data_IF_408678964673
#
_entry.id   IF_408678964673
#
_cell.length_a   1.000
_cell.length_b   1.000
_cell.length_c   1.000
_cell.angle_alpha   90.00
_cell.angle_beta   90.00
_cell.angle_gamma   90.00
#
_symmetry.space_group_name_H-M   'P 1'
#
loop_
_entity.id
_entity.type
_entity.pdbx_description
1 polymer ?
#
# COMPACT_ATOMS: atom_id res chain seq x y z
N UNK A 1 5.66 36.79 51.37
CA UNK A 1 4.72 36.28 51.96
C UNK A 1 3.44 35.58 51.13
N UNK A 2 3.51 34.44 50.05
CA UNK A 2 2.91 33.33 49.14
C UNK A 2 1.81 32.90 50.33
N UNK A 3 0.65 33.08 49.99
CA UNK A 3 -0.58 31.89 50.56
C UNK A 3 -0.30 30.34 49.61
N UNK A 4 -0.23 29.17 50.17
CA UNK A 4 -0.30 27.87 49.85
C UNK A 4 -1.69 28.08 49.06
N UNK A 5 -1.94 26.88 47.78
CA UNK A 5 -3.25 26.57 47.13
C UNK A 5 -3.71 25.72 48.12
N UNK A 6 -5.26 25.76 48.29
CA UNK A 6 -6.28 24.62 48.77
C UNK A 6 -6.22 23.81 47.54
N UNK A 7 -6.11 22.53 48.16
CA UNK A 7 -6.20 21.54 47.71
C UNK A 7 -6.83 20.84 48.32
N UNK A 8 -8.43 20.26 46.80
CA UNK A 8 -9.44 19.98 47.15
C UNK A 8 -9.34 18.34 47.13
N UNK A 9 -10.04 17.20 47.93
CA UNK A 9 -9.37 16.35 48.58
C UNK A 9 -10.19 15.44 47.00
N UNK A 10 -9.57 14.25 46.64
CA UNK A 10 -10.27 13.56 45.56
C UNK A 10 -11.65 13.09 46.31
N UNK A 11 -12.75 12.96 45.21
CA UNK A 11 -14.46 12.03 45.38
C UNK A 11 -13.81 10.81 46.04
N UNK A 12 -14.62 10.40 46.75
CA UNK A 12 -14.24 8.82 46.96
C UNK A 12 -15.18 8.02 46.29
N UNK A 13 -14.61 7.31 45.60
CA UNK A 13 -14.92 6.26 44.81
C UNK A 13 -16.17 5.50 45.21
N UNK A 14 -17.82 5.09 44.89
CA UNK A 14 -18.69 4.55 45.49
C UNK A 14 -19.45 3.38 45.05
N UNK A 15 -18.10 2.40 44.02
CA UNK A 15 -18.05 1.71 43.42
C UNK A 15 -17.12 0.87 43.45
N UNK A 16 -17.17 0.04 43.99
CA UNK A 16 -16.18 -1.48 44.13
C UNK A 16 -16.42 -2.49 42.65
N UNK A 17 -16.35 -1.99 41.68
CA UNK A 17 -15.94 -3.10 40.32
C UNK A 17 -15.07 -3.71 40.28
N UNK A 18 -15.20 -5.11 40.53
CA UNK A 18 -14.10 -6.22 40.52
C UNK A 18 -13.56 -6.69 39.28
N UNK A 19 -12.58 -6.20 39.15
CA UNK A 19 -11.87 -6.39 37.91
C UNK A 19 -11.33 -7.74 37.75
N UNK A 20 -12.36 -8.38 37.00
CA UNK A 20 -11.01 -9.53 36.68
C UNK A 20 -10.60 -10.02 35.31
N UNK A 21 -9.14 -9.96 35.89
CA UNK A 21 -8.09 -10.02 34.78
C UNK A 21 -8.19 -11.56 34.12
N UNK A 22 -8.39 -11.74 33.26
CA UNK A 22 -7.90 -13.04 32.43
C UNK A 22 -6.36 -13.24 31.58
N UNK A 23 -5.65 -14.14 31.50
CA UNK A 23 -4.67 -13.88 30.88
C UNK A 23 -4.97 -14.27 29.86
N UNK A 24 -4.36 -13.21 28.77
CA UNK A 24 -4.52 -13.67 27.45
C UNK A 24 -4.21 -14.79 26.99
N UNK A 25 -5.44 -15.55 25.80
CA UNK A 25 -4.70 -17.37 25.78
C UNK A 25 -3.53 -17.16 24.84
N UNK A 26 -3.06 -18.22 24.84
CA UNK A 26 -1.88 -18.68 23.75
C UNK A 26 -2.26 -18.26 22.37
N UNK A 27 -1.76 -17.42 21.27
CA UNK A 27 -2.28 -17.72 19.70
C UNK A 27 -2.23 -18.97 19.61
N UNK A 28 -2.66 -19.77 18.64
CA UNK A 28 -3.09 -20.72 17.74
C UNK A 28 -1.53 -21.56 17.73
N UNK A 29 -1.32 -22.36 17.76
CA UNK A 29 -0.31 -22.77 16.75
C UNK A 29 0.19 -22.59 15.43
N UNK A 30 1.02 -22.59 15.32
CA UNK A 30 1.17 -22.25 13.65
C UNK A 30 0.61 -23.51 12.74
N UNK A 31 -0.31 -23.14 11.48
CA UNK A 31 -0.17 -24.02 10.99
C UNK A 31 0.55 -24.61 10.17
N UNK A 32 0.38 -25.86 10.14
CA UNK A 32 1.90 -26.48 9.59
C UNK A 32 1.64 -27.56 8.17
N UNK A 33 1.82 -26.32 7.38
CA UNK A 33 2.19 -26.80 5.51
C UNK A 33 2.44 -28.16 5.29
N UNK A 34 1.88 -29.04 4.67
CA UNK A 34 2.13 -30.34 3.93
C UNK A 34 3.47 -29.87 3.68
N UNK A 35 4.47 -30.64 3.97
CA UNK A 35 5.67 -30.54 3.68
C UNK A 35 6.36 -30.50 2.29
N UNK A 36 5.06 -31.05 1.32
CA UNK A 36 5.48 -30.72 0.11
C UNK A 36 5.32 -29.28 -0.40
N UNK A 37 4.35 -28.73 0.18
CA UNK A 37 4.22 -27.54 0.06
C UNK A 37 5.56 -26.54 0.91
N UNK A 38 5.64 -26.84 1.33
CA UNK A 38 7.03 -26.20 2.20
C UNK A 38 8.27 -26.11 1.34
N UNK A 39 8.35 -27.02 0.60
CA UNK A 39 9.89 -27.59 0.05
C UNK A 39 9.75 -26.51 -1.45
N UNK A 40 8.52 -26.65 -1.56
CA UNK A 40 7.53 -26.31 -3.03
C UNK A 40 7.65 -24.41 -2.77
N UNK A 41 7.71 -23.72 -2.33
CA UNK A 41 7.68 -22.60 -1.13
C UNK A 41 9.28 -22.38 -1.11
N UNK A 42 9.89 -23.54 -0.14
CA UNK A 42 11.57 -23.00 -0.07
C UNK A 42 12.02 -22.86 -1.56
N UNK A 43 12.01 -23.90 -2.21
CA UNK A 43 12.44 -23.76 -3.69
C UNK A 43 12.58 -22.62 -4.52
N UNK A 44 11.49 -22.35 -4.74
CA UNK A 44 10.75 -20.69 -4.76
C UNK A 44 11.72 -19.89 -4.22
N UNK A 45 11.78 -20.01 -3.51
CA UNK A 45 12.53 -18.61 -2.45
C UNK A 45 13.67 -18.55 -2.63
N UNK A 46 14.23 -20.22 -2.46
CA UNK A 46 15.33 -19.90 -3.05
C UNK A 46 16.37 -19.43 -4.46
N UNK A 47 15.20 -19.50 -5.39
CA UNK A 47 15.60 -19.31 -6.92
C UNK A 47 14.92 -18.31 -6.71
N UNK A 48 14.57 -17.25 -6.13
CA UNK A 48 14.09 -15.71 -6.07
C UNK A 48 15.52 -14.99 -6.27
N UNK A 49 15.89 -14.69 -7.15
CA UNK A 49 16.81 -13.67 -7.73
C UNK A 49 16.27 -12.27 -6.70
N UNK A 50 16.69 -11.60 -5.79
CA UNK A 50 16.45 -10.72 -5.09
C UNK A 50 15.89 -9.55 -5.99
N UNK A 51 14.11 -9.19 -5.70
CA UNK A 51 13.43 -8.43 -6.13
C UNK A 51 13.96 -6.64 -6.01
N UNK A 52 15.00 -6.44 -6.39
CA UNK A 52 15.43 -5.02 -5.99
C UNK A 52 14.95 -4.27 -7.20
N UNK A 53 14.41 -3.21 -6.27
CA UNK A 53 13.65 -1.88 -6.85
C UNK A 53 14.65 -1.30 -7.64
N UNK A 54 14.47 -1.00 -8.54
CA UNK A 54 15.54 0.13 -9.67
C UNK A 54 15.28 1.51 -9.03
N UNK A 55 16.71 2.32 -9.06
CA UNK A 55 16.16 3.43 -8.36
C UNK A 55 15.90 4.21 -9.32
N UNK A 56 15.66 4.07 -10.74
CA UNK A 56 15.55 4.85 -12.14
C UNK A 56 14.58 3.93 -12.64
N UNK A 57 13.32 5.03 -13.11
CA UNK A 57 12.24 3.52 -14.05
C UNK A 57 12.97 3.90 -15.23
N UNK A 58 13.59 2.95 -15.58
CA UNK A 58 13.79 2.75 -17.17
C UNK A 58 13.50 1.86 -17.70
N UNK A 59 12.81 1.96 -18.36
CA UNK A 59 12.13 0.94 -19.48
C UNK A 59 10.55 0.53 -18.67
N UNK A 60 9.97 1.42 -18.61
CA UNK A 60 8.36 0.90 -17.42
C UNK A 60 7.35 -0.38 -18.27
N UNK A 61 7.04 -1.07 -17.15
CA UNK A 61 6.15 -2.00 -17.74
C UNK A 61 5.17 -0.98 -18.12
N UNK A 62 4.23 -1.85 -19.03
CA UNK A 62 3.04 -0.89 -20.06
C UNK A 62 2.08 -0.51 -19.12
N UNK A 63 1.90 -1.15 -18.51
CA UNK A 63 0.83 -0.29 -17.42
C UNK A 63 1.18 0.94 -16.89
N UNK A 64 2.28 1.02 -16.19
CA UNK A 64 3.34 2.30 -15.78
C UNK A 64 3.16 3.16 -16.81
N UNK A 65 3.71 2.72 -18.29
CA UNK A 65 3.99 3.72 -19.43
C UNK A 65 2.42 4.44 -20.11
N UNK A 66 1.24 3.32 -20.01
CA UNK A 66 0.04 3.79 -20.31
C UNK A 66 0.03 5.28 -19.01
N UNK A 67 -0.12 4.95 -17.29
CA UNK A 67 -0.27 5.81 -16.62
C UNK A 67 0.39 7.28 -16.65
N UNK A 68 1.88 7.08 -17.44
CA UNK A 68 2.63 8.35 -17.50
C UNK A 68 1.98 8.91 -18.69
N UNK A 69 1.64 7.88 -19.77
CA UNK A 69 1.40 8.70 -20.98
C UNK A 69 0.06 9.75 -21.12
N UNK A 70 -0.99 9.06 -20.23
CA UNK A 70 -2.40 9.30 -19.76
C UNK A 70 -2.08 11.01 -18.59
N UNK A 71 -1.63 10.87 -18.12
CA UNK A 71 -0.56 11.72 -17.10
C UNK A 71 -0.44 13.32 -17.98
N UNK A 72 1.04 12.78 -19.05
CA UNK A 72 1.29 13.98 -20.07
C UNK A 72 0.39 13.86 -21.16
N UNK A 73 -0.58 13.70 -21.54
CA UNK A 73 -1.95 13.86 -22.29
C UNK A 73 -2.98 14.73 -21.54
N UNK A 74 -2.92 14.45 -20.54
CA UNK A 74 -4.09 15.42 -19.12
C UNK A 74 -2.99 16.75 -18.94
N UNK A 75 -2.11 16.56 -18.65
CA UNK A 75 -1.05 18.11 -18.96
C UNK A 75 -0.94 18.60 -20.32
N UNK A 76 -1.65 18.20 -21.47
CA UNK A 76 -1.26 18.75 -22.25
C UNK A 76 -2.69 19.42 -22.71
N UNK A 77 -3.85 18.72 -22.67
CA UNK A 77 -4.86 19.28 -22.47
C UNK A 77 -5.31 20.38 -21.75
N UNK A 78 -4.94 20.54 -20.36
CA UNK A 78 -4.60 21.83 -19.60
C UNK A 78 -4.18 23.26 -20.15
N UNK A 79 -2.93 22.49 -20.72
CA UNK A 79 -1.98 23.96 -21.31
C UNK A 79 -2.78 24.12 -22.61
N UNK A 80 -3.77 23.63 -23.14
CA UNK A 80 -4.57 24.12 -24.96
C UNK A 80 -5.66 24.39 -24.03
N UNK A 81 -5.82 24.39 -23.03
CA UNK A 81 -7.27 24.76 -22.65
C UNK A 81 -7.43 26.19 -23.08
N UNK A 82 -8.21 27.49 -23.00
CA UNK A 82 -7.98 28.45 -23.14
C UNK A 82 -8.22 29.32 -22.05
N UNK A 83 -9.48 29.31 -21.55
CA UNK A 83 -9.95 29.54 -19.81
C UNK A 83 -8.94 29.27 -19.45
N UNK A 84 -8.27 30.48 -18.49
CA UNK A 84 -7.80 29.94 -17.66
C UNK A 84 -7.82 29.56 -16.45
N UNK A 85 -9.21 29.70 -15.95
CA UNK A 85 -9.82 29.10 -14.41
C UNK A 85 -10.00 27.31 -14.49
N UNK A 86 -10.54 26.85 -15.89
CA UNK A 86 -10.69 25.38 -16.13
C UNK A 86 -9.63 24.75 -16.52
N UNK A 87 -8.31 25.58 -17.22
CA UNK A 87 -6.67 25.30 -17.15
C UNK A 87 -6.52 25.08 -16.06
N UNK A 88 -6.54 25.52 -14.51
CA UNK A 88 -5.88 25.22 -13.70
C UNK A 88 -6.59 23.74 -12.71
N UNK A 89 -7.86 24.01 -12.82
CA UNK A 89 -8.91 22.93 -12.86
C UNK A 89 -8.74 21.44 -13.18
N UNK A 90 -8.19 21.64 -14.85
CA UNK A 90 -7.87 19.98 -15.19
C UNK A 90 -6.18 19.76 -14.98
N UNK A 91 -5.35 20.67 -14.94
CA UNK A 91 -4.18 19.83 -14.56
C UNK A 91 -4.07 19.52 -13.34
N UNK A 92 -3.10 17.96 -13.74
CA UNK A 92 -2.98 17.21 -13.07
C UNK A 92 -1.53 17.28 -11.89
N UNK A 93 -1.30 18.33 -12.05
CA UNK A 93 0.19 18.66 -11.46
C UNK A 93 1.38 18.33 -11.88
N UNK A 94 2.35 18.21 -11.15
CA UNK A 94 3.32 17.54 -11.70
C UNK A 94 3.61 16.25 -10.52
N UNK A 95 4.11 15.08 -10.59
CA UNK A 95 4.04 13.96 -9.90
C UNK A 95 4.89 14.13 -8.93
N UNK A 96 4.53 14.10 -7.40
CA UNK A 96 5.75 13.80 -6.03
C UNK A 96 6.83 12.97 -6.30
N UNK A 97 7.41 13.41 -5.42
CA UNK A 97 8.63 11.97 -5.02
C UNK A 97 7.93 10.80 -4.19
N UNK A 98 7.13 10.91 -3.90
CA UNK A 98 6.26 9.86 -3.74
C UNK A 98 5.63 8.59 -4.60
N UNK A 99 4.67 9.72 -5.44
CA UNK A 99 4.39 9.28 -6.79
C UNK A 99 5.50 8.08 -7.69
N UNK A 100 6.44 8.81 -7.70
CA UNK A 100 7.51 8.10 -8.68
C UNK A 100 8.05 7.12 -7.55
N UNK A 101 7.92 6.76 -6.42
CA UNK A 101 8.59 5.85 -5.47
C UNK A 101 7.47 4.67 -5.78
N UNK A 102 6.18 5.01 -5.83
CA UNK A 102 5.45 3.87 -5.96
C UNK A 102 5.34 3.53 -7.37
N UNK A 103 5.66 3.86 -8.67
CA UNK A 103 6.01 3.45 -9.96
C UNK A 103 6.51 2.87 -9.80
N UNK A 104 8.16 2.75 -9.54
CA UNK A 104 8.92 2.39 -9.85
C UNK A 104 8.88 0.78 -8.47
N UNK A 105 8.39 0.75 -7.55
CA UNK A 105 7.86 -0.52 -6.69
C UNK A 105 7.18 -1.44 -7.53
N UNK A 106 6.15 -0.04 -7.84
CA UNK A 106 4.66 -1.22 -8.70
C UNK A 106 5.82 -1.55 -9.87
N UNK A 107 6.81 -1.76 -10.92
CA UNK A 107 7.51 -1.38 -11.89
C UNK A 107 8.06 -2.80 -11.69
N UNK A 108 8.49 -2.88 -10.71
CA UNK A 108 9.23 -4.14 -10.19
C UNK A 108 8.55 -5.42 -9.82
N UNK A 109 7.40 -4.82 -9.25
CA UNK A 109 6.73 -5.68 -8.68
C UNK A 109 5.58 -6.59 -10.31
N UNK A 110 5.45 -5.73 -11.15
CA UNK A 110 4.99 -6.00 -12.23
C UNK A 110 5.79 -7.06 -13.09
N UNK A 111 6.77 -6.72 -13.35
CA UNK A 111 8.13 -7.31 -13.81
C UNK A 111 8.50 -8.55 -12.97
N UNK A 112 8.32 -8.59 -12.09
CA UNK A 112 8.71 -9.73 -11.01
C UNK A 112 7.84 -10.72 -11.44
N UNK A 113 6.06 -10.33 -11.57
CA UNK A 113 5.41 -11.48 -11.31
C UNK A 113 4.70 -11.87 -13.33
N UNK A 114 5.44 -10.87 -13.93
CA UNK A 114 5.64 -11.61 -15.39
C UNK A 114 6.88 -12.50 -15.68
N UNK A 115 7.79 -12.46 -14.94
CA UNK A 115 8.99 -12.96 -14.74
C UNK A 115 8.78 -14.44 -14.08
N UNK A 116 8.23 -14.49 -13.38
CA UNK A 116 7.33 -15.89 -12.71
C UNK A 116 6.23 -16.41 -13.82
N UNK A 117 5.94 -16.04 -14.76
CA UNK A 117 4.98 -16.25 -15.60
C UNK A 117 3.75 -15.80 -15.73
N UNK A 118 3.95 -14.98 -14.79
CA UNK A 118 2.28 -14.12 -14.37
C UNK A 118 2.03 -13.00 -15.91
N UNK A 119 1.06 -13.06 -15.78
CA UNK A 119 0.55 -11.52 -16.94
C UNK A 119 -0.04 -10.63 -16.33
N UNK A 120 0.32 -9.19 -15.96
CA UNK A 120 -0.11 -8.26 -15.37
C UNK A 120 -0.94 -7.28 -16.58
N UNK A 121 -2.42 -6.85 -15.96
CA UNK A 121 -2.88 -6.01 -17.33
C UNK A 121 -3.97 -5.22 -16.08
N UNK A 122 -3.94 -4.02 -17.43
CA UNK A 122 -4.97 -3.32 -16.80
C UNK A 122 -6.42 -3.68 -17.25
N UNK A 123 -7.75 -3.55 -16.57
CA UNK A 123 -8.84 -3.76 -16.83
C UNK A 123 -9.56 -2.80 -17.18
N UNK A 124 -10.79 -3.38 -16.72
CA UNK A 124 -11.60 -2.02 -17.13
C UNK A 124 -12.16 -0.68 -15.76
N UNK A 125 -12.17 0.55 -15.86
CA UNK A 125 -12.17 0.97 -14.60
C UNK A 125 -11.37 0.96 -13.78
N UNK A 126 -10.04 0.88 -14.41
CA UNK A 126 -8.58 1.17 -13.73
C UNK A 126 -8.62 -0.17 -12.73
N UNK A 127 -8.88 -1.52 -12.69
CA UNK A 127 -8.61 -2.43 -11.49
C UNK A 127 -7.53 -3.21 -12.32
N UNK A 128 -6.46 -3.34 -11.62
CA UNK A 128 -4.86 -4.62 -12.01
C UNK A 128 -5.32 -5.91 -11.87
N UNK A 129 -5.39 -6.55 -13.06
CA UNK A 129 -5.62 -8.04 -12.67
C UNK A 129 -3.89 -8.69 -13.05
N UNK A 130 -3.27 -9.31 -11.57
CA UNK A 130 -2.39 -10.37 -12.36
C UNK A 130 -2.64 -12.28 -13.07
N UNK A 131 -3.09 -12.38 -13.91
CA UNK A 131 -2.98 -13.47 -14.45
C UNK A 131 -1.86 -14.48 -13.95
N UNK A 132 -1.80 -15.65 -12.53
CA UNK A 132 -0.93 -16.65 -11.94
C UNK A 132 -1.39 -17.36 -12.22
N UNK A 133 -0.72 -18.65 -12.83
CA UNK A 133 -0.76 -19.96 -12.52
C UNK A 133 -2.36 -20.27 -13.61
N UNK A 134 -2.93 -19.07 -13.99
CA UNK A 134 -3.96 -18.87 -14.76
C UNK A 134 -5.44 -18.52 -13.35
N UNK A 135 -5.43 -18.60 -12.66
CA UNK A 135 -5.75 -18.03 -11.24
C UNK A 135 -5.74 -16.12 -11.75
N UNK A 136 -7.20 -15.96 -11.85
CA UNK A 136 -7.33 -13.86 -12.12
C UNK A 136 -7.23 -13.12 -10.19
N UNK A 137 -6.04 -12.91 -10.28
CA UNK A 137 -5.89 -11.87 -8.68
C UNK A 137 -6.10 -10.55 -9.18
N UNK A 138 -7.32 -9.43 -8.80
CA UNK A 138 -8.05 -8.58 -8.82
C UNK A 138 -6.58 -8.22 -7.81
N UNK A 139 -6.35 -6.71 -7.93
CA UNK A 139 -5.64 -5.93 -6.46
C UNK A 139 -6.16 -4.38 -7.06
N UNK A 140 -5.82 -3.53 -5.95
CA UNK A 140 -6.30 -2.12 -5.73
C UNK A 140 -4.96 -1.81 -4.73
N UNK A 141 -4.50 -0.78 -4.92
CA UNK A 141 -3.45 -0.08 -4.08
C UNK A 141 -4.51 0.69 -3.38
N UNK A 142 -4.32 0.52 -2.31
CA UNK A 142 -5.47 1.55 -1.32
C UNK A 142 -4.24 2.32 -0.43
N UNK A 143 -3.75 3.36 -0.06
CA UNK A 143 -3.22 4.22 0.81
C UNK A 143 -3.42 3.77 2.70
N UNK A 144 -2.45 3.32 3.24
CA UNK A 144 -3.33 2.50 4.43
C UNK A 144 -3.09 3.83 5.45
N UNK A 145 -4.29 4.32 6.27
CA UNK A 145 -4.40 4.99 7.06
C UNK A 145 -4.01 4.59 8.44
N UNK A 146 -2.88 4.33 8.94
CA UNK A 146 -2.26 4.48 10.28
C UNK A 146 -2.96 5.20 11.32
N UNK A 147 -4.54 4.24 11.79
CA UNK A 147 -4.84 4.98 13.36
C UNK A 147 -3.59 4.67 14.40
N UNK A 148 -3.44 6.21 14.44
CA UNK A 148 -2.86 6.64 16.07
C UNK A 148 -3.43 5.64 16.50
N UNK A 149 -3.39 4.97 17.76
CA UNK A 149 -3.83 4.06 18.71
C UNK A 149 -3.00 5.00 19.63
N UNK A 150 -3.49 6.17 20.34
CA UNK A 150 -2.62 6.65 21.68
C UNK A 150 -3.21 5.93 22.91
N UNK A 151 -2.33 5.68 23.62
CA UNK A 151 -1.48 5.07 24.81
C UNK A 151 -2.39 6.01 25.83
#
# INVERSE_FOLDING_TARGET
MGKAPKQTPLPKSTSVHSITIRPTPLPPPPIELPPEVKQQADKVRASEAALVVPERLLRPHTVIASWLTEHEQKKRQARSERDPWRRNLYDPGDFSETDHRKHRILDALFKAIERQGGKVKQGERGLLFAEVLGEKVEFRFAKSKSRNVGL
#
